data_IF_152355454052
#
_entry.id   IF_152355454052
#
_cell.length_a   1.000
_cell.length_b   1.000
_cell.length_c   1.000
_cell.angle_alpha   90.00
_cell.angle_beta   90.00
_cell.angle_gamma   90.00
#
_symmetry.space_group_name_H-M   'P 1'
#
loop_
_entity.id
_entity.type
_entity.pdbx_description
1 polymer ?
#
# COMPACT_ATOMS: atom_id res chain seq x y z
N UNK A 1 18.82 -0.34 58.27
CA UNK A 1 17.83 -0.42 57.84
C UNK A 1 17.34 -1.71 56.91
N UNK A 2 16.24 -2.50 57.32
CA UNK A 2 16.61 -3.60 56.24
C UNK A 2 15.47 -4.03 56.21
N UNK A 3 14.36 -3.29 55.25
CA UNK A 3 12.90 -3.29 54.88
C UNK A 3 12.66 -3.36 53.29
N UNK A 4 11.72 -4.49 52.99
CA UNK A 4 10.61 -4.61 51.98
C UNK A 4 11.25 -5.00 50.29
N UNK A 5 12.02 -6.06 50.78
CA UNK A 5 12.27 -7.00 48.93
C UNK A 5 11.15 -7.67 49.35
N UNK A 6 10.55 -8.15 50.03
CA UNK A 6 9.27 -9.03 49.73
C UNK A 6 7.90 -8.64 49.14
N UNK A 7 8.02 -7.66 49.18
CA UNK A 7 6.64 -6.91 49.04
C UNK A 7 6.60 -6.42 46.98
N UNK A 8 8.10 -6.53 46.73
CA UNK A 8 8.53 -6.71 44.93
C UNK A 8 8.10 -7.89 44.58
N UNK A 9 8.82 -8.76 44.95
CA UNK A 9 8.56 -9.72 44.45
C UNK A 9 6.89 -10.38 44.56
N UNK A 10 6.12 -9.98 45.60
CA UNK A 10 4.04 -10.69 45.63
C UNK A 10 3.83 -10.14 44.55
N UNK A 11 4.40 -8.44 43.87
CA UNK A 11 3.73 -7.92 42.45
C UNK A 11 4.05 -8.45 41.35
N UNK A 12 5.43 -9.25 41.06
CA UNK A 12 5.72 -9.89 40.12
C UNK A 12 5.32 -11.15 39.94
N UNK A 13 4.74 -11.97 40.80
CA UNK A 13 3.75 -13.40 40.82
C UNK A 13 2.31 -13.07 40.57
N UNK A 14 1.98 -11.71 40.63
CA UNK A 14 0.36 -11.23 40.53
C UNK A 14 0.09 -11.37 38.59
N UNK A 15 1.66 -11.32 37.91
CA UNK A 15 1.45 -10.99 36.61
C UNK A 15 1.32 -12.06 36.24
N UNK A 16 1.83 -13.28 36.54
CA UNK A 16 1.78 -14.88 36.39
C UNK A 16 0.40 -15.29 36.60
N UNK A 17 -0.37 -16.22 35.38
CA UNK A 17 -1.15 -17.68 36.32
C UNK A 17 -0.50 -18.27 36.78
N UNK A 18 -0.38 -18.15 38.46
CA UNK A 18 0.05 -19.67 39.56
C UNK A 18 -0.51 -20.83 38.85
N UNK A 19 -2.25 -21.42 38.61
CA UNK A 19 -2.54 -21.98 38.72
C UNK A 19 -2.25 -22.42 37.24
N UNK A 20 -2.22 -21.40 36.50
CA UNK A 20 -1.63 -22.58 35.27
C UNK A 20 -0.24 -22.72 34.95
N UNK A 21 0.95 -22.92 35.95
CA UNK A 21 1.55 -22.48 35.70
C UNK A 21 2.21 -23.47 36.70
N UNK A 22 0.93 -24.19 38.03
CA UNK A 22 0.97 -25.20 39.23
C UNK A 22 0.56 -26.38 38.07
N UNK A 23 -0.29 -26.16 37.29
CA UNK A 23 -1.23 -27.36 36.20
C UNK A 23 -0.29 -27.58 35.44
N UNK A 24 0.76 -27.11 34.72
CA UNK A 24 2.00 -27.32 34.13
C UNK A 24 3.05 -28.03 34.42
N UNK A 25 3.41 -27.67 35.64
CA UNK A 25 4.53 -28.27 36.65
C UNK A 25 3.46 -29.44 37.31
N UNK A 26 2.73 -29.76 37.02
CA UNK A 26 2.13 -31.14 37.67
C UNK A 26 1.99 -32.03 36.10
N UNK A 27 1.93 -31.84 35.15
CA UNK A 27 1.90 -32.22 33.94
C UNK A 27 3.10 -32.66 33.44
N UNK A 28 3.79 -31.98 33.74
CA UNK A 28 5.32 -32.68 33.47
C UNK A 28 6.23 -33.28 34.12
N UNK A 29 5.63 -33.19 35.63
CA UNK A 29 5.94 -33.77 36.80
C UNK A 29 5.52 -35.28 36.00
N UNK A 30 4.28 -35.39 35.67
CA UNK A 30 3.99 -36.80 35.84
C UNK A 30 3.98 -37.70 34.67
N UNK A 31 4.20 -36.84 33.42
CA UNK A 31 3.92 -37.59 31.83
C UNK A 31 5.82 -37.25 31.55
N UNK A 32 6.23 -36.21 31.90
CA UNK A 32 7.48 -36.18 31.22
C UNK A 32 9.07 -36.40 32.71
N UNK A 33 8.89 -37.05 33.73
CA UNK A 33 9.15 -37.92 34.66
C UNK A 33 11.17 -37.86 34.55
N UNK A 34 10.80 -38.58 33.48
CA UNK A 34 12.55 -38.97 32.81
C UNK A 34 13.48 -37.45 32.77
N UNK A 35 12.86 -36.65 32.06
CA UNK A 35 13.36 -34.89 31.57
C UNK A 35 12.97 -34.44 32.78
N UNK A 36 12.36 -34.65 33.94
CA UNK A 36 11.82 -33.48 34.89
C UNK A 36 11.73 -34.71 35.88
N UNK A 37 12.73 -35.41 37.03
CA UNK A 37 12.38 -36.28 37.85
C UNK A 37 11.94 -35.77 39.00
N UNK A 38 12.40 -34.72 39.60
CA UNK A 38 11.43 -34.05 40.94
C UNK A 38 10.47 -32.84 40.53
N UNK A 39 9.48 -32.51 40.84
CA UNK A 39 8.24 -31.52 40.80
C UNK A 39 9.14 -30.44 40.76
N UNK A 40 10.03 -30.30 41.77
CA UNK A 40 10.50 -28.94 41.80
C UNK A 40 11.60 -28.44 40.38
N UNK A 41 12.00 -29.49 39.55
CA UNK A 41 12.54 -29.61 38.53
C UNK A 41 11.69 -29.05 37.57
N UNK A 42 10.06 -29.75 37.12
CA UNK A 42 9.72 -29.50 36.68
C UNK A 42 8.68 -27.87 37.06
N UNK A 43 8.20 -27.49 38.27
CA UNK A 43 7.74 -26.16 38.87
C UNK A 43 8.92 -25.15 38.40
N UNK A 44 10.08 -25.37 37.77
CA UNK A 44 10.96 -24.54 38.14
C UNK A 44 11.06 -24.37 36.29
N UNK A 45 10.58 -25.11 35.72
CA UNK A 45 10.45 -25.54 33.83
C UNK A 45 9.30 -24.76 33.60
N UNK A 46 8.32 -24.75 34.06
CA UNK A 46 7.10 -24.02 34.03
C UNK A 46 6.70 -22.98 34.44
N UNK A 47 7.73 -22.62 35.72
CA UNK A 47 7.68 -21.22 35.66
C UNK A 47 8.61 -20.30 34.90
N UNK A 48 9.65 -20.52 34.02
CA UNK A 48 10.30 -20.96 33.13
C UNK A 48 9.66 -20.25 31.71
N UNK A 49 8.83 -21.01 31.46
CA UNK A 49 7.85 -20.80 30.25
C UNK A 49 6.88 -19.69 30.36
N UNK A 50 6.26 -19.67 31.76
CA UNK A 50 5.41 -18.43 32.18
C UNK A 50 5.97 -17.32 31.61
N UNK A 51 7.20 -17.39 32.31
CA UNK A 51 8.43 -15.97 31.98
C UNK A 51 7.91 -15.64 30.63
N UNK A 52 8.06 -16.59 29.05
CA UNK A 52 8.73 -16.06 28.46
C UNK A 52 7.26 -15.97 27.32
N UNK A 53 6.13 -16.75 27.86
CA UNK A 53 5.15 -16.47 27.36
C UNK A 53 4.37 -14.94 27.53
N UNK A 54 4.46 -14.88 28.78
CA UNK A 54 4.31 -13.06 28.81
C UNK A 54 5.51 -12.10 27.92
N UNK A 55 6.53 -12.51 28.09
CA UNK A 55 7.24 -11.64 26.78
C UNK A 55 6.99 -11.46 25.77
N UNK A 56 6.89 -13.00 25.27
CA UNK A 56 5.89 -12.97 23.62
C UNK A 56 4.98 -12.63 23.70
N UNK A 57 4.06 -11.73 24.73
CA UNK A 57 2.46 -11.58 24.49
C UNK A 57 2.71 -9.98 24.57
N UNK A 58 3.96 -9.31 25.20
CA UNK A 58 4.06 -7.58 24.93
C UNK A 58 4.51 -7.76 23.59
N UNK A 59 5.75 -8.38 23.36
CA UNK A 59 6.53 -8.19 21.71
C UNK A 59 5.54 -8.14 21.19
N UNK A 60 4.39 -9.56 21.10
CA UNK A 60 3.59 -9.31 20.08
C UNK A 60 2.40 -8.20 20.49
N UNK A 61 2.06 -7.58 21.37
CA UNK A 61 1.10 -6.45 21.26
C UNK A 61 1.66 -5.44 20.56
N UNK A 62 3.73 -5.04 20.62
CA UNK A 62 4.28 -4.25 20.06
C UNK A 62 4.53 -4.36 18.99
N UNK A 63 4.33 -5.11 17.81
CA UNK A 63 4.25 -5.80 16.52
C UNK A 63 2.91 -4.96 16.52
N UNK A 64 1.91 -5.61 16.98
CA UNK A 64 1.14 -5.61 15.93
C UNK A 64 0.25 -3.87 16.00
N UNK A 65 0.78 -3.60 17.47
CA UNK A 65 0.85 -2.02 16.96
C UNK A 65 1.27 -1.43 16.05
N UNK A 66 2.38 -1.54 16.26
CA UNK A 66 3.08 -1.13 14.85
C UNK A 66 2.76 -1.51 13.61
N UNK A 67 2.25 -2.88 13.18
CA UNK A 67 2.07 -3.08 11.94
C UNK A 67 0.59 -2.64 11.65
N UNK A 68 -0.48 -1.99 12.56
CA UNK A 68 -1.45 -1.26 12.57
C UNK A 68 -1.17 -0.05 12.30
N UNK A 69 -0.39 0.67 12.75
CA UNK A 69 -0.12 2.23 12.28
C UNK A 69 0.72 2.17 11.25
N UNK A 70 1.79 1.06 10.83
CA UNK A 70 2.19 1.48 9.03
C UNK A 70 1.07 0.63 8.45
N UNK A 71 0.14 0.13 8.52
CA UNK A 71 -1.04 -0.50 7.35
C UNK A 71 -2.16 0.83 7.10
N UNK A 72 -2.16 1.71 8.27
CA UNK A 72 -2.87 3.31 8.19
C UNK A 72 -2.25 4.08 7.26
N UNK A 73 -0.64 4.33 7.64
CA UNK A 73 -0.16 4.73 6.61
C UNK A 73 -0.06 4.58 4.91
N UNK A 74 -0.08 3.18 5.08
CA UNK A 74 -0.18 2.98 3.57
C UNK A 74 -1.52 3.21 2.53
N UNK A 75 -2.54 2.69 3.59
CA UNK A 75 -4.01 2.98 3.12
C UNK A 75 -4.26 4.64 2.59
N UNK A 76 -3.89 5.81 3.32
CA UNK A 76 -3.42 7.18 3.65
C UNK A 76 -2.51 7.35 1.85
N UNK A 77 -1.44 6.43 1.70
CA UNK A 77 -0.60 6.88 0.51
C UNK A 77 -1.22 6.03 -0.64
N UNK A 78 -2.32 5.08 -0.39
CA UNK A 78 -2.76 4.22 -1.49
C UNK A 78 -3.87 5.37 -2.08
N UNK A 79 -4.74 6.21 -1.07
CA UNK A 79 -5.65 6.55 -1.49
C UNK A 79 -5.16 8.33 -1.66
N UNK A 80 -4.43 9.01 -1.59
CA UNK A 80 -3.50 10.02 -2.20
C UNK A 80 -2.98 9.66 -3.52
N UNK A 81 -2.71 8.43 -3.77
CA UNK A 81 -2.04 7.53 -5.08
C UNK A 81 -3.13 6.92 -5.75
N UNK A 82 -4.24 7.29 -5.28
CA UNK A 82 -5.61 6.72 -6.15
C UNK A 82 -5.94 8.36 -6.60
N UNK A 83 -5.94 9.02 -6.26
CA UNK A 83 -6.65 10.45 -6.17
C UNK A 83 -5.60 11.05 -7.33
N UNK A 84 -4.20 11.00 -6.88
CA UNK A 84 -3.25 11.37 -8.08
C UNK A 84 -3.31 11.09 -9.33
N UNK A 85 -3.74 9.73 -9.69
CA UNK A 85 -3.53 9.17 -10.93
C UNK A 85 -5.11 9.61 -11.92
N UNK A 86 -6.19 9.70 -10.79
CA UNK A 86 -7.29 10.43 -11.76
C UNK A 86 -7.10 11.93 -11.77
N UNK A 87 -6.59 12.74 -11.60
CA UNK A 87 -5.88 13.85 -11.30
C UNK A 87 -5.00 13.76 -12.99
N UNK A 88 -4.16 12.90 -13.01
CA UNK A 88 -3.43 12.86 -14.07
C UNK A 88 -4.11 12.07 -15.27
N UNK A 89 -4.77 11.14 -15.34
CA UNK A 89 -5.39 11.09 -16.33
C UNK A 89 -6.41 12.44 -16.82
N UNK A 90 -7.23 12.99 -15.93
CA UNK A 90 -7.82 14.29 -16.37
C UNK A 90 -7.23 15.10 -16.84
N UNK A 91 -5.91 15.73 -16.24
CA UNK A 91 -4.56 16.59 -16.90
C UNK A 91 -4.92 15.85 -18.13
N UNK A 92 -4.26 14.78 -18.84
CA UNK A 92 -3.99 14.30 -20.26
C UNK A 92 -5.04 14.61 -21.30
N UNK A 93 -5.99 14.20 -20.78
CA UNK A 93 -7.56 14.31 -21.72
C UNK A 93 -7.48 15.97 -21.77
N UNK A 94 -7.60 16.69 -20.77
CA UNK A 94 -8.07 17.91 -21.07
C UNK A 94 -6.88 18.47 -22.16
N UNK A 95 -5.72 18.32 -22.36
CA UNK A 95 -4.34 19.11 -22.46
C UNK A 95 -4.82 17.86 -24.27
N UNK A 96 -5.17 17.17 -24.35
CA UNK A 96 -5.65 16.24 -25.64
C UNK A 96 -6.97 17.06 -26.45
N UNK A 97 -7.71 17.65 -25.82
CA UNK A 97 -9.18 17.83 -25.87
C UNK A 97 -8.69 19.56 -26.50
N UNK A 98 -7.50 20.03 -25.29
CA UNK A 98 -7.22 21.24 -26.01
C UNK A 98 -6.32 21.27 -27.23
N UNK A 99 -5.62 20.21 -27.76
CA UNK A 99 -4.91 19.92 -29.07
C UNK A 99 -5.88 20.40 -30.36
N UNK A 100 -6.85 18.99 -30.07
CA UNK A 100 -7.35 18.92 -30.90
C UNK A 100 -8.79 20.15 -31.12
N UNK A 101 -8.69 21.00 -30.41
CA UNK A 101 -9.55 22.39 -30.48
C UNK A 101 -8.56 23.25 -31.74
N UNK A 102 -7.33 23.67 -30.46
CA UNK A 102 -6.46 24.42 -31.54
C UNK A 102 -6.38 24.14 -33.04
N UNK A 103 -6.06 22.32 -33.31
CA UNK A 103 -5.85 22.00 -34.45
C UNK A 103 -7.20 22.49 -35.80
N UNK A 104 -8.27 22.14 -34.87
CA UNK A 104 -9.48 22.71 -35.21
C UNK A 104 -9.83 24.13 -36.09
N UNK A 105 -9.06 24.84 -34.78
CA UNK A 105 -9.53 26.24 -35.09
C UNK A 105 -8.33 26.85 -35.94
N UNK A 106 -7.04 26.11 -36.52
CA UNK A 106 -6.01 26.15 -37.28
C UNK A 106 -6.42 26.12 -38.86
N UNK A 107 -7.25 24.83 -38.74
CA UNK A 107 -7.92 24.45 -39.68
C UNK A 107 -8.71 25.12 -40.61
N UNK A 108 -9.77 25.90 -39.51
CA UNK A 108 -10.98 26.52 -40.24
C UNK A 108 -9.89 28.46 -40.66
N UNK A 109 -8.76 28.66 -39.69
CA UNK A 109 -8.07 29.59 -39.77
C UNK A 109 -7.37 29.95 -41.61
N UNK A 110 -6.88 28.53 -41.58
CA UNK A 110 -6.00 28.33 -43.01
C UNK A 110 -7.46 28.46 -44.06
N UNK A 111 -8.58 27.59 -43.95
CA UNK A 111 -9.90 27.55 -44.64
C UNK A 111 -10.37 28.89 -45.05
N UNK A 112 -10.64 30.21 -44.27
CA UNK A 112 -11.31 31.58 -44.08
C UNK A 112 -10.00 32.39 -44.84
N UNK A 113 -8.66 32.14 -44.90
CA UNK A 113 -7.35 33.06 -45.62
C UNK A 113 -7.50 32.03 -47.55
N UNK A 114 -7.98 31.20 -47.52
CA UNK A 114 -7.95 30.57 -48.47
C UNK A 114 -8.95 30.92 -49.01
N UNK A 115 -10.07 31.16 -49.07
CA UNK A 115 -11.19 31.69 -49.37
C UNK A 115 -11.57 33.41 -49.48
N UNK A 116 -10.60 33.95 -48.35
CA UNK A 116 -10.06 35.54 -48.99
C UNK A 116 -9.48 35.55 -50.26
N UNK A 117 -8.48 34.76 -50.77
CA UNK A 117 -7.66 35.03 -51.27
C UNK A 117 -8.27 34.05 -52.66
N UNK A 118 -9.56 34.07 -53.05
CA UNK A 118 -10.40 33.89 -54.09
C UNK A 118 -10.10 32.15 -54.59
N UNK A 119 -9.47 31.44 -53.32
CA UNK A 119 -8.84 30.21 -54.29
C UNK A 119 -10.21 29.40 -53.95
N UNK A 120 -10.63 28.19 -54.80
CA UNK A 120 -11.66 27.17 -54.56
C UNK A 120 -11.50 26.23 -53.61
N UNK A 121 -12.28 25.92 -52.84
CA UNK A 121 -12.08 24.61 -51.60
C UNK A 121 -11.28 23.32 -52.43
N UNK A 122 -11.44 22.77 -53.63
CA UNK A 122 -10.57 21.94 -54.28
C UNK A 122 -9.45 22.61 -54.67
N UNK A 123 -8.50 23.37 -54.87
CA UNK A 123 -7.18 23.81 -54.97
C UNK A 123 -6.98 23.82 -53.41
N UNK A 124 -7.40 24.90 -52.81
CA UNK A 124 -6.87 24.40 -51.29
C UNK A 124 -6.50 23.30 -50.50
N UNK A 125 -7.68 21.99 -50.94
CA UNK A 125 -7.48 20.96 -50.68
C UNK A 125 -6.21 20.31 -51.32
N UNK A 126 -5.85 20.29 -52.40
CA UNK A 126 -5.05 19.99 -53.31
C UNK A 126 -3.71 20.83 -52.51
N UNK A 127 -3.48 21.72 -52.65
CA UNK A 127 -2.37 22.47 -51.73
C UNK A 127 -1.91 22.00 -50.51
N UNK A 128 -2.76 21.40 -49.58
CA UNK A 128 -2.71 21.23 -48.70
C UNK A 128 -2.36 19.49 -48.53
N UNK A 129 -2.59 18.44 -49.70
CA UNK A 129 -2.18 17.39 -49.53
C UNK A 129 -0.57 17.23 -50.42
N UNK A 130 -0.70 18.43 -51.34
CA UNK A 130 0.82 18.41 -51.73
C UNK A 130 1.87 18.58 -50.75
N UNK A 131 1.42 19.81 -49.84
CA UNK A 131 2.10 20.24 -48.83
C UNK A 131 2.09 18.77 -47.65
N UNK A 132 2.09 17.95 -47.49
CA UNK A 132 1.60 16.92 -46.54
C UNK A 132 2.50 15.77 -47.12
N UNK A 133 3.06 15.66 -48.82
CA UNK A 133 3.25 14.35 -49.40
C UNK A 133 2.67 13.63 -49.88
N UNK A 134 1.00 13.42 -49.61
CA UNK A 134 -0.07 13.05 -50.60
C UNK A 134 0.15 13.83 -51.76
N UNK A 135 0.34 12.88 -53.02
CA UNK A 135 0.22 12.71 -54.15
C UNK A 135 -0.94 13.34 -54.70
N UNK A 136 -1.42 14.11 -55.54
CA UNK A 136 -2.73 14.91 -55.83
C UNK A 136 -3.16 13.34 -56.70
N UNK A 137 -4.48 12.83 -55.64
CA UNK A 137 -5.39 11.39 -56.06
C UNK A 137 -6.12 11.55 -57.29
N UNK A 138 -5.26 11.45 -58.06
CA UNK A 138 -6.02 11.17 -59.82
C UNK A 138 -6.57 9.87 -59.49
N UNK A 139 -7.28 8.99 -58.71
CA UNK A 139 -7.79 7.74 -58.60
C UNK A 139 -7.76 7.01 -60.27
N UNK A 140 -6.56 6.53 -60.83
CA UNK A 140 -6.67 5.97 -62.06
C UNK A 140 -7.26 4.51 -62.09
N UNK A 141 -8.42 4.16 -62.46
CA UNK A 141 -9.00 3.20 -62.10
C UNK A 141 -8.65 2.14 -63.08
N UNK A 142 -8.39 1.32 -62.68
CA UNK A 142 -8.39 -0.01 -64.28
C UNK A 142 -9.32 -0.42 -64.72
#
# INVERSE_FOLDING_TARGET
MRCNNNNKSYKDMARYDLSKIMKRAWALFTNARAKYPTFADALRKSWSMAKFEVKVAEERQTIEAETKAREAKVREENEQAAISSVLLRAQIEADRIRREAEAKAERMKGEIAARKEGISYNEYQNRISRAMGYGCGSYCGD
#
